data_IF_226908614317
#
_entry.id   IF_226908614317
#
_cell.length_a   1.000
_cell.length_b   1.000
_cell.length_c   1.000
_cell.angle_alpha   90.00
_cell.angle_beta   90.00
_cell.angle_gamma   90.00
#
_symmetry.space_group_name_H-M   'P 1'
#
loop_
_entity.id
_entity.type
_entity.pdbx_description
1 polymer ?
#
# COMPACT_ATOMS: atom_id res chain seq x y z
N UNK A 1 30.30 2.33 -23.97
CA UNK A 1 28.99 0.84 -23.50
C UNK A 1 29.43 0.78 -22.02
N UNK A 2 30.54 0.41 -21.45
CA UNK A 2 31.36 -0.04 -20.42
C UNK A 2 30.62 0.95 -19.29
N UNK A 3 29.57 2.20 -19.05
CA UNK A 3 29.21 2.71 -18.50
C UNK A 3 27.92 2.52 -17.78
N UNK A 4 27.31 1.97 -19.25
CA UNK A 4 25.82 1.52 -19.08
C UNK A 4 26.00 0.72 -18.07
N UNK A 5 26.02 -0.69 -17.99
CA UNK A 5 25.94 -1.76 -17.22
C UNK A 5 26.37 -1.43 -15.20
N UNK A 6 27.46 -0.66 -15.75
CA UNK A 6 28.22 -0.06 -14.18
C UNK A 6 27.40 1.04 -13.16
N UNK A 7 26.42 2.14 -14.31
CA UNK A 7 25.17 2.51 -13.65
C UNK A 7 24.29 1.65 -13.42
N UNK A 8 24.09 1.25 -14.12
CA UNK A 8 22.43 0.10 -13.70
C UNK A 8 22.88 -0.82 -12.47
N UNK A 9 24.36 -1.27 -12.57
CA UNK A 9 24.18 -2.53 -11.04
C UNK A 9 24.20 -1.36 -9.80
N UNK A 10 25.24 -0.05 -9.82
CA UNK A 10 24.73 0.67 -9.16
C UNK A 10 23.37 1.21 -8.68
N UNK A 11 23.10 1.79 -9.46
CA UNK A 11 21.10 1.59 -9.29
C UNK A 11 20.57 0.82 -8.99
N UNK A 12 20.67 0.15 -9.19
CA UNK A 12 19.77 -1.50 -8.73
C UNK A 12 20.31 -2.07 -7.12
N UNK A 13 21.58 -1.58 -6.74
CA UNK A 13 22.03 -1.56 -5.34
C UNK A 13 21.45 -0.62 -4.56
N UNK A 14 21.07 0.61 -5.01
CA UNK A 14 21.05 2.07 -4.14
C UNK A 14 19.61 1.61 -4.20
N UNK A 15 18.58 1.36 -4.81
CA UNK A 15 17.44 1.09 -4.92
C UNK A 15 16.94 0.03 -4.35
N UNK A 16 17.69 -0.86 -4.24
CA UNK A 16 16.95 -2.16 -3.30
C UNK A 16 17.19 -2.01 -2.15
N UNK A 17 18.53 -1.25 -1.69
CA UNK A 17 18.36 -0.68 -0.54
C UNK A 17 17.48 0.60 0.03
N UNK A 18 17.38 1.76 -0.41
CA UNK A 18 16.21 2.71 -0.40
C UNK A 18 14.77 2.14 -0.25
N UNK A 19 14.25 0.92 -1.24
CA UNK A 19 12.84 0.50 -1.21
C UNK A 19 12.65 -0.23 0.36
N UNK A 20 13.45 -0.96 0.47
CA UNK A 20 13.77 -1.79 1.37
C UNK A 20 13.47 -0.79 3.31
N UNK A 21 13.91 -0.26 3.22
CA UNK A 21 13.36 1.59 4.15
C UNK A 21 12.71 2.41 4.06
N UNK A 22 12.20 2.77 2.82
CA UNK A 22 10.72 3.13 2.14
C UNK A 22 9.42 1.88 2.49
N UNK A 23 9.65 1.01 2.30
CA UNK A 23 8.61 -0.12 2.93
C UNK A 23 8.46 -0.39 4.69
N UNK A 24 9.49 0.03 5.03
CA UNK A 24 9.39 -0.13 6.58
C UNK A 24 8.93 1.51 7.45
N UNK A 25 9.56 2.49 6.48
CA UNK A 25 8.92 3.72 7.20
C UNK A 25 7.30 3.60 6.54
N UNK A 26 6.59 3.33 5.46
CA UNK A 26 5.44 3.16 4.99
C UNK A 26 4.47 2.41 6.28
N UNK A 27 5.24 1.28 6.71
CA UNK A 27 4.97 0.15 7.64
C UNK A 27 4.55 1.28 8.90
N UNK A 28 5.59 2.10 9.49
CA UNK A 28 5.65 2.48 10.79
C UNK A 28 5.32 3.97 10.90
N UNK A 29 4.26 4.69 9.31
CA UNK A 29 3.79 5.43 9.36
C UNK A 29 2.19 4.86 9.58
N UNK A 30 1.68 3.57 8.99
CA UNK A 30 0.49 2.95 9.13
C UNK A 30 0.14 2.65 10.31
N UNK A 31 1.04 2.16 11.71
CA UNK A 31 0.82 2.02 12.65
C UNK A 31 0.57 3.17 13.64
N UNK A 32 1.58 4.36 13.39
CA UNK A 32 1.05 6.02 14.30
C UNK A 32 -0.23 6.37 13.65
N UNK A 33 -0.56 6.12 12.64
CA UNK A 33 -1.65 6.55 12.41
C UNK A 33 -2.99 5.98 12.79
N UNK A 34 -2.73 4.58 13.24
CA UNK A 34 -3.91 3.83 13.83
C UNK A 34 -4.01 3.56 15.15
N UNK A 35 -2.70 4.06 15.72
CA UNK A 35 -2.38 4.66 17.29
C UNK A 35 -3.51 6.02 17.15
N UNK A 36 -3.06 6.81 16.44
CA UNK A 36 -4.06 7.76 16.96
C UNK A 36 -5.23 7.67 16.54
N UNK A 37 -5.52 7.24 15.26
CA UNK A 37 -7.30 6.99 15.20
C UNK A 37 -7.42 6.27 16.44
N UNK A 38 -7.52 5.32 17.07
CA UNK A 38 -7.31 4.52 18.52
C UNK A 38 -7.35 5.97 19.48
N UNK A 39 -6.49 6.35 19.67
CA UNK A 39 -6.25 7.79 20.79
C UNK A 39 -7.86 8.91 20.99
N UNK A 40 -7.83 9.15 19.32
CA UNK A 40 -8.59 9.95 19.01
C UNK A 40 -10.31 9.51 19.60
N UNK A 41 -10.37 8.08 19.03
CA UNK A 41 -11.98 7.38 19.26
C UNK A 41 -11.96 6.89 20.60
N UNK A 42 -11.13 6.48 21.65
CA UNK A 42 -11.08 6.39 23.20
C UNK A 42 -10.82 7.68 23.93
N UNK A 43 -10.26 8.61 23.37
CA UNK A 43 -9.92 9.64 24.63
C UNK A 43 -10.75 9.57 25.66
N UNK A 44 -11.52 9.74 25.98
CA UNK A 44 -12.45 9.84 26.73
C UNK A 44 -12.36 8.75 28.22
N UNK A 45 -12.19 7.14 27.18
CA UNK A 45 -11.87 6.22 28.64
C UNK A 45 -9.81 6.75 28.89
N UNK A 46 -9.52 6.96 27.68
CA UNK A 46 -7.74 7.19 28.30
C UNK A 46 -8.07 8.39 29.12
N UNK A 47 -8.49 9.72 29.57
CA UNK A 47 -8.38 10.17 30.26
C UNK A 47 -9.35 9.65 31.76
N UNK A 48 -9.82 8.88 31.44
CA UNK A 48 -10.97 8.19 32.67
C UNK A 48 -9.69 7.64 33.70
N UNK A 49 -9.39 6.77 32.76
CA UNK A 49 -8.07 5.73 33.40
C UNK A 49 -6.91 6.20 33.33
N UNK A 50 -6.51 7.58 33.34
CA UNK A 50 -5.32 8.32 33.41
C UNK A 50 -4.00 7.66 32.69
N UNK A 51 -4.56 6.77 31.39
CA UNK A 51 -3.79 6.63 30.79
C UNK A 51 -2.63 7.50 29.86
N UNK A 52 -2.90 8.74 29.93
CA UNK A 52 -2.15 9.59 28.96
C UNK A 52 -0.85 9.19 28.73
N UNK A 53 0.41 8.84 29.70
CA UNK A 53 1.42 9.03 29.71
C UNK A 53 1.66 7.61 29.40
N UNK A 54 0.79 6.44 29.13
CA UNK A 54 1.18 5.07 28.40
C UNK A 54 1.32 5.62 27.30
N UNK A 55 -0.18 6.13 26.69
CA UNK A 55 -0.36 6.32 25.46
C UNK A 55 0.64 7.23 24.66
N UNK A 56 1.43 8.46 25.87
CA UNK A 56 2.21 9.40 24.96
C UNK A 56 3.99 8.01 24.52
N UNK A 57 3.71 7.54 25.83
CA UNK A 57 5.45 6.94 25.92
C UNK A 57 5.36 5.88 24.68
N UNK A 58 3.90 4.94 24.57
CA UNK A 58 4.09 4.30 23.15
C UNK A 58 4.22 4.82 21.53
N UNK A 59 3.44 6.13 21.60
CA UNK A 59 3.80 6.91 20.78
C UNK A 59 5.38 6.95 20.37
N UNK A 60 5.84 7.94 21.25
CA UNK A 60 7.36 8.06 21.20
C UNK A 60 7.94 6.74 20.53
N UNK A 61 8.11 5.69 21.32
CA UNK A 61 8.57 4.09 21.00
C UNK A 61 8.63 4.20 19.54
N UNK A 62 7.00 4.44 18.92
CA UNK A 62 6.58 4.06 17.51
C UNK A 62 7.67 4.94 16.79
N UNK A 63 7.14 6.35 17.09
CA UNK A 63 7.51 7.77 16.17
C UNK A 63 9.39 7.36 16.64
N UNK A 64 10.14 7.00 16.82
CA UNK A 64 11.36 6.78 16.87
C UNK A 64 11.80 5.49 16.34
N UNK A 65 10.82 4.92 15.99
CA UNK A 65 11.22 3.57 14.77
C UNK A 65 10.83 3.98 13.41
N UNK A 66 9.78 4.98 13.15
CA UNK A 66 9.46 5.64 12.21
C UNK A 66 10.64 7.02 11.98
N UNK A 67 11.14 7.62 12.78
CA UNK A 67 12.67 8.54 12.83
C UNK A 67 13.65 7.46 12.33
N UNK A 68 14.23 6.61 12.85
CA UNK A 68 15.10 5.53 12.28
C UNK A 68 15.24 5.09 10.82
N UNK A 69 14.09 5.16 10.22
CA UNK A 69 13.59 4.15 9.12
C UNK A 69 13.51 5.13 8.47
N UNK A 70 12.92 6.31 8.32
CA UNK A 70 12.62 7.91 7.49
C UNK A 70 14.23 8.05 7.31
N UNK A 71 15.03 8.28 8.17
CA UNK A 71 16.04 8.60 7.95
C UNK A 71 17.02 7.80 7.04
N UNK A 72 17.21 6.85 7.67
CA UNK A 72 17.71 5.86 6.39
C UNK A 72 17.30 5.99 5.21
N UNK A 73 15.59 5.86 4.40
CA UNK A 73 15.25 5.89 3.58
C UNK A 73 15.95 7.16 2.31
N UNK A 74 15.82 8.14 3.56
CA UNK A 74 16.03 9.44 3.09
C UNK A 74 17.71 10.14 2.91
N UNK A 75 18.56 9.44 3.67
CA UNK A 75 19.64 9.45 3.13
C UNK A 75 20.22 8.40 1.58
N UNK A 76 19.54 6.85 1.77
CA UNK A 76 20.13 6.43 0.77
C UNK A 76 18.89 6.83 -0.64
N UNK A 77 17.94 7.88 -0.59
CA UNK A 77 17.29 8.64 -2.03
C UNK A 77 18.28 9.81 -1.85
N UNK A 78 18.56 10.49 -1.12
CA UNK A 78 19.07 11.49 -1.23
C UNK A 78 20.68 11.65 -2.00
N UNK A 79 21.24 10.60 -1.33
CA UNK A 79 23.04 10.00 -2.14
C UNK A 79 22.74 9.61 -3.38
N UNK A 80 21.57 9.31 -4.74
CA UNK A 80 21.56 8.63 -5.55
C UNK A 80 21.65 10.09 -6.48
N UNK A 81 21.62 11.56 -6.30
CA UNK A 81 21.57 12.04 -7.60
C UNK A 81 23.17 12.54 -7.17
N UNK A 82 24.16 12.59 -5.98
CA UNK A 82 25.48 12.99 -6.35
C UNK A 82 26.15 11.64 -6.97
N UNK A 83 25.98 10.52 -6.66
CA UNK A 83 25.83 9.31 -7.21
C UNK A 83 25.89 9.31 -8.89
N UNK A 84 24.74 9.25 -9.32
CA UNK A 84 24.77 9.63 -10.77
C UNK A 84 25.25 10.83 -11.23
N UNK A 85 26.15 12.17 -10.64
CA UNK A 85 26.00 12.93 -11.03
C UNK A 85 27.72 12.60 -11.09
N UNK A 86 28.44 11.63 -10.11
CA UNK A 86 29.74 10.81 -10.10
C UNK A 86 29.92 10.26 -11.47
N UNK A 87 29.02 9.18 -11.29
CA UNK A 87 28.59 8.22 -12.61
C UNK A 87 28.92 9.16 -13.96
N UNK A 88 28.28 9.79 -13.88
CA UNK A 88 27.89 10.96 -15.29
C UNK A 88 29.38 11.70 -15.50
N UNK A 89 30.20 12.29 -14.79
CA UNK A 89 31.02 12.62 -14.60
C UNK A 89 32.46 11.85 -14.68
N UNK A 90 32.47 10.82 -14.13
CA UNK A 90 33.35 10.00 -14.37
C UNK A 90 33.06 8.91 -16.21
N UNK A 91 32.20 9.16 -16.47
CA UNK A 91 31.42 8.98 -17.86
C UNK A 91 32.78 9.87 -19.17
N UNK A 92 32.03 11.28 -19.18
CA UNK A 92 32.39 12.57 -19.24
C UNK A 92 33.77 12.24 -19.59
N UNK A 93 35.03 11.91 -18.14
CA UNK A 93 36.27 12.43 -17.95
C UNK A 93 36.85 11.25 -19.12
N UNK A 94 36.36 10.29 -18.87
CA UNK A 94 37.05 9.00 -19.94
C UNK A 94 36.75 9.23 -21.60
N UNK A 95 35.39 9.36 -21.56
CA UNK A 95 35.42 10.01 -23.23
C UNK A 95 35.73 11.33 -23.45
N UNK A 96 36.19 12.25 -22.40
CA UNK A 96 37.06 13.19 -22.95
C UNK A 96 38.51 13.12 -23.06
N UNK A 97 39.25 11.88 -22.44
CA UNK A 97 40.54 11.57 -22.16
C UNK A 97 40.70 10.72 -23.70
N UNK A 98 39.78 9.62 -24.05
CA UNK A 98 39.98 8.75 -25.30
C UNK A 98 39.94 9.52 -26.16
N UNK A 99 38.23 10.39 -26.27
CA UNK A 99 38.17 11.09 -27.26
C UNK A 99 39.41 12.20 -27.99
N UNK A 100 39.39 12.63 -26.81
CA UNK A 100 41.04 14.09 -27.08
C UNK A 100 41.90 13.46 -27.86
N UNK A 101 42.77 12.06 -27.30
CA UNK A 101 43.88 11.46 -28.03
C UNK A 101 43.23 11.03 -29.19
N UNK A 102 42.00 10.35 -29.46
CA UNK A 102 42.16 10.31 -31.26
C UNK A 102 41.06 11.32 -32.21
N UNK A 103 41.07 12.54 -31.72
CA UNK A 103 40.75 13.58 -31.95
C UNK A 103 42.61 14.27 -32.44
N UNK A 104 43.45 14.04 -31.79
CA UNK A 104 44.59 14.27 -31.41
C UNK A 104 45.27 13.42 -32.64
N UNK A 105 45.43 12.41 -32.71
CA UNK A 105 45.54 11.36 -33.80
C UNK A 105 45.14 11.65 -35.41
N UNK A 106 44.40 12.44 -35.46
CA UNK A 106 43.04 12.81 -36.50
C UNK A 106 42.17 11.48 -37.01
N UNK A 107 42.03 10.79 -36.00
CA UNK A 107 40.91 9.43 -36.25
C UNK A 107 39.78 9.81 -36.15
N UNK A 108 39.29 10.95 -35.57
CA UNK A 108 37.99 11.73 -35.43
C UNK A 108 38.02 13.00 -35.38
N UNK A 109 36.80 13.35 -35.86
CA UNK A 109 36.97 15.03 -35.64
C UNK A 109 36.20 15.59 -34.45
N UNK A 110 36.64 16.77 -34.09
CA UNK A 110 36.14 17.44 -33.31
C UNK A 110 34.56 17.70 -32.65
N UNK A 111 33.96 17.59 -33.76
CA UNK A 111 32.30 17.54 -33.87
C UNK A 111 31.76 16.30 -33.49
N UNK A 112 32.70 14.83 -33.80
CA UNK A 112 32.34 13.73 -33.57
C UNK A 112 32.14 13.62 -31.95
N UNK A 113 33.74 13.86 -31.55
CA UNK A 113 33.44 14.11 -30.46
C UNK A 113 32.00 14.67 -29.20
N UNK A 114 32.12 15.75 -29.77
CA UNK A 114 30.95 16.95 -28.76
C UNK A 114 29.58 16.29 -29.39
N UNK A 115 29.38 15.76 -30.37
CA UNK A 115 28.30 14.99 -30.44
C UNK A 115 28.23 13.86 -29.51
N UNK A 116 29.25 12.85 -29.90
CA UNK A 116 29.01 11.84 -28.65
C UNK A 116 29.27 11.94 -27.54
N UNK A 117 29.55 12.91 -26.25
CA UNK A 117 29.39 13.45 -25.21
C UNK A 117 27.58 14.02 -25.38
N UNK A 118 26.76 14.54 -25.71
CA UNK A 118 25.63 14.92 -26.12
C UNK A 118 24.92 13.68 -25.91
N UNK A 119 25.04 12.61 -26.82
CA UNK A 119 24.15 11.42 -26.90
C UNK A 119 24.12 10.92 -25.41
N UNK A 120 25.28 10.78 -25.06
CA UNK A 120 25.79 9.98 -23.87
C UNK A 120 25.18 10.48 -22.68
N UNK A 121 25.08 12.08 -22.71
CA UNK A 121 24.38 12.66 -21.62
C UNK A 121 22.73 12.55 -21.73
N UNK A 122 22.04 12.68 -22.89
CA UNK A 122 20.88 12.62 -23.64
C UNK A 122 20.53 11.25 -23.16
N UNK A 123 21.44 9.76 -23.63
CA UNK A 123 21.32 8.76 -22.89
C UNK A 123 20.98 8.40 -21.37
N UNK A 124 21.74 9.04 -20.71
CA UNK A 124 21.64 8.32 -19.15
C UNK A 124 20.58 9.36 -18.75
N UNK A 125 20.14 10.38 -18.93
CA UNK A 125 19.06 11.13 -17.92
C UNK A 125 17.34 10.32 -18.15
N UNK A 126 17.40 9.23 -19.14
CA UNK A 126 15.95 8.94 -19.81
C UNK A 126 16.06 7.60 -18.58
N UNK A 127 17.19 6.92 -18.68
CA UNK A 127 17.35 5.84 -17.72
C UNK A 127 17.03 5.36 -16.01
N UNK A 128 17.27 7.16 -15.77
CA UNK A 128 16.90 7.62 -14.17
C UNK A 128 15.14 8.41 -14.01
N UNK A 129 14.90 8.46 -14.77
CA UNK A 129 13.62 8.67 -14.88
C UNK A 129 12.55 7.01 -15.28
N UNK A 130 12.75 6.30 -16.16
CA UNK A 130 12.26 5.25 -15.96
C UNK A 130 12.41 4.39 -14.38
N UNK A 131 13.58 4.51 -13.78
CA UNK A 131 14.29 3.54 -12.86
C UNK A 131 13.33 4.36 -11.74
N UNK A 132 12.91 5.77 -11.92
CA UNK A 132 12.27 6.20 -10.37
C UNK A 132 10.33 6.10 -10.80
N UNK A 133 10.24 5.73 -11.81
CA UNK A 133 8.54 5.88 -12.43
C UNK A 133 8.03 4.40 -12.52
N UNK A 134 9.09 3.35 -11.95
CA UNK A 134 9.04 2.08 -11.59
C UNK A 134 8.49 1.79 -10.63
N UNK A 135 8.32 2.83 -9.01
CA UNK A 135 7.73 2.19 -8.36
C UNK A 135 5.91 2.77 -8.39
N UNK A 136 5.61 3.62 -9.30
CA UNK A 136 4.52 4.40 -9.64
C UNK A 136 3.66 3.47 -10.32
N UNK A 137 4.68 2.28 -10.94
CA UNK A 137 3.97 1.57 -12.05
C UNK A 137 3.53 0.06 -11.16
N UNK A 138 4.33 -0.05 -10.17
CA UNK A 138 4.37 -0.94 -9.11
C UNK A 138 2.89 -0.79 -8.04
N UNK A 139 3.15 0.30 -7.80
CA UNK A 139 1.50 0.93 -6.97
C UNK A 139 0.36 0.72 -7.49
N UNK A 140 0.17 1.03 -9.39
CA UNK A 140 -0.93 0.92 -10.12
C UNK A 140 -1.25 -0.22 -10.00
N UNK A 141 -0.31 -1.49 -10.07
CA UNK A 141 -0.22 -3.05 -10.28
C UNK A 141 -1.36 -3.48 -9.53
N UNK A 142 -0.87 -3.06 -7.97
CA UNK A 142 -1.52 -3.39 -6.55
C UNK A 142 -2.84 -2.44 -6.36
N UNK A 143 -2.78 -1.28 -7.20
CA UNK A 143 -4.07 -0.64 -6.91
C UNK A 143 -5.20 -1.36 -7.96
N UNK A 144 -4.85 -2.10 -9.12
CA UNK A 144 -5.74 -2.10 -10.28
C UNK A 144 -6.14 -4.16 -9.50
N UNK A 145 -5.07 -4.58 -9.01
CA UNK A 145 -5.51 -6.02 -8.14
C UNK A 145 -6.47 -5.89 -7.01
N UNK A 146 -6.89 -4.92 -6.43
CA UNK A 146 -7.94 -4.73 -5.40
C UNK A 146 -9.22 -4.34 -5.98
N UNK A 147 -8.71 -3.42 -7.32
CA UNK A 147 -10.38 -2.98 -7.50
C UNK A 147 -10.93 -4.32 -8.59
N UNK A 148 -10.01 -5.33 -9.13
CA UNK A 148 -10.28 -6.39 -9.84
C UNK A 148 -10.94 -7.55 -8.88
N UNK A 149 -10.19 -7.71 -7.59
CA UNK A 149 -11.21 -8.14 -6.10
C UNK A 149 -12.31 -7.76 -6.15
N UNK A 150 -12.71 -6.68 -5.83
CA UNK A 150 -13.90 -6.23 -5.86
C UNK A 150 -14.86 -6.46 -6.92
N UNK A 151 -14.38 -6.24 -8.15
CA UNK A 151 -15.13 -6.44 -8.81
C UNK A 151 -15.35 -7.75 -9.30
N UNK A 152 -14.66 -8.77 -8.91
CA UNK A 152 -14.86 -10.57 -9.02
C UNK A 152 -15.13 -11.15 -7.88
N UNK A 153 -15.64 -10.28 -6.74
CA UNK A 153 -16.55 -10.51 -5.42
C UNK A 153 -17.39 -11.14 -5.95
N UNK A 154 -18.47 -12.50 -5.24
CA UNK A 154 -19.38 -12.74 -5.90
C UNK A 154 -20.71 -11.55 -5.28
N UNK A 155 -21.81 -11.19 -6.53
CA UNK A 155 -22.55 -10.54 -5.53
C UNK A 155 -23.80 -11.36 -4.40
N UNK A 156 -24.22 -10.92 -3.92
CA UNK A 156 -25.41 -10.96 -2.65
C UNK A 156 -26.86 -11.98 -3.16
N UNK A 157 -27.02 -13.43 -2.96
CA UNK A 157 -27.89 -13.61 -3.25
C UNK A 157 -28.65 -12.48 -4.18
N UNK A 158 -29.04 -12.87 -5.27
CA UNK A 158 -29.96 -11.85 -6.12
C UNK A 158 -31.39 -12.23 -5.54
N UNK A 159 -32.40 -11.04 -6.15
CA UNK A 159 -34.01 -11.10 -5.73
C UNK A 159 -34.08 -12.15 -6.79
N UNK A 160 -34.95 -13.22 -5.64
CA UNK A 160 -35.79 -14.39 -6.17
C UNK A 160 -36.41 -13.93 -7.69
N UNK A 161 -36.01 -14.53 -9.13
CA UNK A 161 -36.72 -14.37 -10.45
C UNK A 161 -37.93 -13.93 -10.61
N UNK A 162 -38.67 -14.98 -9.62
CA UNK A 162 -40.32 -14.25 -9.37
C UNK A 162 -40.80 -13.70 -7.73
N UNK A 163 -40.43 -12.46 -7.72
CA UNK A 163 -40.85 -11.91 -6.50
C UNK A 163 -41.87 -12.47 -6.30
N UNK A 164 -42.65 -13.20 -4.59
CA UNK A 164 -43.55 -12.97 -4.06
C UNK A 164 -44.68 -11.66 -4.19
N UNK A 165 -46.17 -11.62 -4.46
CA UNK A 165 -46.73 -10.14 -4.48
C UNK A 165 -46.73 -10.22 -3.15
N UNK A 166 -46.03 -8.81 -2.46
CA UNK A 166 -46.68 -8.55 -1.02
C UNK A 166 -47.78 -7.50 -0.66
N UNK A 167 -48.70 -7.13 -1.90
CA UNK A 167 -49.71 -6.73 -2.40
C UNK A 167 -50.74 -7.12 -0.88
N UNK A 168 -50.79 -8.17 -0.76
CA UNK A 168 -51.58 -9.23 -0.10
C UNK A 168 -51.09 -9.83 1.30
N UNK A 169 -50.10 -9.16 2.16
CA UNK A 169 -49.64 -10.12 3.06
C UNK A 169 -50.40 -10.55 4.33
N UNK A 170 -50.57 -11.76 4.77
CA UNK A 170 -51.32 -12.49 6.09
C UNK A 170 -50.32 -11.42 6.91
N UNK A 171 -50.74 -11.04 7.53
CA UNK A 171 -50.33 -10.57 9.09
C UNK A 171 -49.87 -11.96 9.88
N UNK A 172 -49.42 -12.93 9.59
CA UNK A 172 -48.65 -14.35 10.28
C UNK A 172 -47.49 -14.24 9.94
N UNK A 173 -46.41 -14.70 11.27
CA UNK A 173 -45.14 -15.02 10.59
C UNK A 173 -44.66 -16.33 11.53
N UNK A 174 -44.00 -17.11 10.65
CA UNK A 174 -43.99 -18.08 10.88
C UNK A 174 -42.00 -18.63 10.53
N UNK A 175 -41.24 -19.10 11.67
CA UNK A 175 -40.00 -19.73 11.49
C UNK A 175 -40.17 -21.08 11.62
N UNK A 176 -39.93 -21.23 10.63
CA UNK A 176 -39.50 -22.92 10.85
C UNK A 176 -38.28 -23.91 10.66
N UNK A 177 -37.91 -24.47 11.68
CA UNK A 177 -36.55 -25.23 11.79
C UNK A 177 -35.33 -24.12 11.22
N UNK A 178 -35.40 -22.86 11.65
CA UNK A 178 -34.44 -22.03 11.09
C UNK A 178 -32.71 -22.53 11.83
N UNK A 179 -32.00 -22.15 11.39
CA UNK A 179 -30.65 -22.37 11.31
C UNK A 179 -29.81 -21.04 10.72
N UNK A 180 -29.05 -20.63 12.13
CA UNK A 180 -28.40 -19.06 11.15
C UNK A 180 -27.24 -19.59 12.25
N UNK A 181 -25.91 -18.92 11.61
CA UNK A 181 -24.88 -18.26 11.89
C UNK A 181 -24.01 -17.17 10.99
N UNK A 182 -23.69 -16.37 11.36
CA UNK A 182 -22.09 -15.34 10.25
C UNK A 182 -20.81 -16.08 9.69
N UNK A 183 -20.66 -17.22 10.46
CA UNK A 183 -19.66 -17.87 9.87
C UNK A 183 -20.22 -19.51 9.80
N UNK A 184 -19.77 -19.79 8.61
CA UNK A 184 -20.36 -21.98 8.21
C UNK A 184 -20.16 -22.49 9.11
N UNK A 185 -19.37 -22.49 10.40
CA UNK A 185 -18.74 -23.79 11.23
C UNK A 185 -19.64 -22.45 12.21
N UNK A 186 -20.05 -21.49 12.64
CA UNK A 186 -20.63 -21.45 14.45
C UNK A 186 -21.95 -21.04 13.50
N UNK A 187 -23.12 -22.31 13.97
CA UNK A 187 -24.66 -21.69 14.51
C UNK A 187 -24.72 -20.77 15.34
N UNK A 188 -25.66 -19.19 15.71
CA UNK A 188 -25.81 -19.19 16.64
C UNK A 188 -27.69 -19.38 16.88
N UNK A 189 -28.19 -19.54 16.18
CA UNK A 189 -29.47 -19.72 15.81
C UNK A 189 -30.00 -21.29 16.14
N UNK A 190 -30.34 -22.51 16.70
CA UNK A 190 -30.50 -23.63 16.16
C UNK A 190 -31.89 -24.34 16.04
N UNK A 191 -32.13 -24.73 15.67
CA UNK A 191 -33.47 -25.65 15.25
C UNK A 191 -34.63 -24.50 15.41
N UNK A 192 -35.06 -23.79 15.42
CA UNK A 192 -35.99 -22.46 15.70
C UNK A 192 -36.95 -22.60 15.32
N UNK A 193 -38.04 -22.38 16.16
CA UNK A 193 -39.71 -22.89 15.39
C UNK A 193 -40.34 -22.11 16.34
N UNK A 194 -40.86 -21.05 15.47
CA UNK A 194 -42.19 -20.69 16.27
C UNK A 194 -42.82 -19.48 15.22
N UNK A 195 -44.21 -19.18 15.47
CA UNK A 195 -45.52 -18.51 15.38
C UNK A 195 -45.76 -17.36 15.98
N UNK A 196 -46.32 -16.19 15.14
CA UNK A 196 -46.81 -15.25 15.41
C UNK A 196 -47.74 -14.98 14.76
N UNK A 197 -49.62 -15.00 15.73
CA UNK A 197 -50.81 -14.48 15.04
C UNK A 197 -50.54 -12.85 14.70
N UNK A 198 -51.47 -12.88 14.24
CA UNK A 198 -52.23 -11.49 13.55
C UNK A 198 -52.63 -10.79 14.91
N UNK A 199 -52.20 -9.41 15.54
CA UNK A 199 -52.39 -8.74 16.40
C UNK A 199 -51.64 -9.11 17.49
N UNK A 200 -50.99 -10.30 17.88
CA UNK A 200 -50.51 -11.16 18.69
C UNK A 200 -49.09 -9.95 19.29
N UNK A 201 -48.83 -9.69 20.44
CA UNK A 201 -47.51 -9.30 20.85
C UNK A 201 -46.71 -10.07 21.43
N UNK A 202 -45.40 -10.12 20.97
CA UNK A 202 -44.35 -11.56 21.73
C UNK A 202 -43.22 -10.35 21.59
N UNK A 203 -42.73 -11.10 23.20
CA UNK A 203 -41.79 -10.90 23.69
C UNK A 203 -40.67 -11.84 23.62
N UNK A 204 -38.86 -11.44 23.13
CA UNK A 204 -37.66 -11.84 23.09
C UNK A 204 -37.30 -11.71 24.02
N UNK A 205 -37.26 -12.93 24.81
CA UNK A 205 -36.03 -12.62 26.18
C UNK A 205 -34.88 -13.69 26.03
N UNK A 206 -33.93 -12.96 26.71
CA UNK A 206 -32.81 -14.38 26.82
C UNK A 206 -31.38 -13.04 26.91
N UNK A 207 -30.38 -14.15 27.48
CA UNK A 207 -28.82 -13.12 27.52
C UNK A 207 -28.64 -13.03 26.61
N UNK A 208 -27.67 -11.81 26.62
CA UNK A 208 -26.44 -11.00 25.92
C UNK A 208 -26.10 -11.89 24.70
N UNK A 209 -25.70 -11.91 23.43
CA UNK A 209 -24.91 -12.89 22.47
C UNK A 209 -26.15 -13.96 22.15
N UNK A 210 -27.32 -14.37 22.45
CA UNK A 210 -28.10 -15.51 22.57
C UNK A 210 -28.93 -15.30 20.90
N UNK A 211 -28.27 -14.47 19.83
CA UNK A 211 -29.32 -13.84 18.84
C UNK A 211 -30.21 -13.17 18.42
N UNK A 212 -30.55 -12.45 19.69
CA UNK A 212 -32.35 -11.80 19.86
C UNK A 212 -31.83 -10.65 18.80
N UNK A 213 -30.91 -10.24 17.93
CA UNK A 213 -30.64 -9.02 17.13
C UNK A 213 -29.87 -9.75 15.45
#
# INVERSE_FOLDING_TARGET
>A
MLILPLSFGIIGMILKKSQRHFKTQQASIGAINGQVEEMYGNHLIVKAFNGEQAAIATFDAQNKKLYGSAWKSQFYSGIMQPIMNFVGNLGYVLVAVLGGYYAATGTIKIGELQSFIQYMRSFTMPIGQIAAQSNVLQSAIAASERVFTLLEEKEEIADPADPADASNLASRVCFKDVHFGYEADKTVINDFNFEAKPGQKIAIVGPTGAGKT
#
